data_IF_562999420031
#
_entry.id   IF_562999420031
#
_cell.length_a   1.000
_cell.length_b   1.000
_cell.length_c   1.000
_cell.angle_alpha   90.00
_cell.angle_beta   90.00
_cell.angle_gamma   90.00
#
_symmetry.space_group_name_H-M   'P 1'
#
loop_
_entity.id
_entity.type
_entity.pdbx_description
1 polymer ?
#
# COMPACT_ATOMS: atom_id res chain seq x y z
N UNK A 1 -16.86 -2.32 21.62
CA UNK A 1 -17.19 -2.79 20.18
C UNK A 1 -15.91 -2.37 19.20
N UNK A 2 -15.66 -3.63 18.71
CA UNK A 2 -14.47 -4.12 17.85
C UNK A 2 -14.75 -3.73 16.40
N UNK A 3 -13.43 -2.77 15.64
CA UNK A 3 -13.90 -2.11 14.17
C UNK A 3 -12.73 -2.67 13.19
N UNK A 4 -13.04 -3.07 12.47
CA UNK A 4 -11.99 -3.27 10.95
C UNK A 4 -12.33 -2.35 10.22
N UNK A 5 -10.88 -1.55 10.09
CA UNK A 5 -11.10 -0.05 8.74
C UNK A 5 -10.20 -1.25 7.92
N UNK A 6 -11.19 -1.12 7.29
CA UNK A 6 -10.84 -2.27 5.44
C UNK A 6 -10.24 -0.85 4.95
N UNK A 7 -9.93 0.43 5.17
CA UNK A 7 -8.91 0.90 3.88
C UNK A 7 -8.30 2.42 4.32
N UNK A 8 -7.34 2.21 5.36
CA UNK A 8 -6.56 3.53 5.83
C UNK A 8 -4.77 4.12 5.22
N UNK A 9 -4.48 4.25 5.20
CA UNK A 9 -3.32 5.34 4.58
C UNK A 9 -2.43 5.87 5.73
N UNK A 10 -1.80 4.80 6.62
CA UNK A 10 -1.38 5.08 7.99
C UNK A 10 -0.22 5.72 7.93
N UNK A 11 0.21 5.61 6.70
CA UNK A 11 2.12 6.11 6.38
C UNK A 11 2.29 7.32 6.54
N UNK A 12 0.75 7.84 5.89
CA UNK A 12 0.71 9.40 5.96
C UNK A 12 0.29 9.76 7.29
N UNK A 13 -0.27 9.13 8.09
CA UNK A 13 -0.17 9.53 9.56
C UNK A 13 0.48 9.40 10.59
N UNK A 14 0.33 10.29 12.05
CA UNK A 14 1.04 10.15 13.03
C UNK A 14 0.53 8.49 13.29
N UNK A 15 1.83 9.06 14.64
CA UNK A 15 1.87 7.62 15.81
C UNK A 15 0.63 8.22 16.65
N UNK A 16 -0.04 8.83 17.38
CA UNK A 16 -0.55 8.82 18.31
C UNK A 16 -2.36 9.16 17.43
N UNK A 17 -2.11 8.76 16.17
CA UNK A 17 -3.58 8.41 15.14
C UNK A 17 -4.37 6.99 15.37
N UNK A 18 -2.65 5.89 15.41
CA UNK A 18 -3.33 4.45 16.27
C UNK A 18 -3.45 4.42 17.66
N UNK A 19 -2.63 5.32 18.86
CA UNK A 19 -3.31 5.06 19.91
C UNK A 19 -4.95 5.91 19.99
N UNK A 20 -5.67 6.78 19.17
CA UNK A 20 -6.70 7.02 18.91
C UNK A 20 -7.36 6.25 18.22
N UNK A 21 -7.10 5.22 16.76
CA UNK A 21 -7.69 4.37 16.49
C UNK A 21 -7.88 3.44 17.50
N UNK A 22 -7.18 2.97 18.58
CA UNK A 22 -7.27 1.49 19.24
C UNK A 22 -7.80 1.97 20.29
N UNK A 23 -8.19 2.95 20.79
CA UNK A 23 -9.11 3.85 21.87
C UNK A 23 -10.18 3.65 21.62
N UNK A 24 -10.79 4.11 20.64
CA UNK A 24 -11.66 4.19 19.81
C UNK A 24 -12.48 2.44 19.19
N UNK A 25 -11.44 1.43 19.70
CA UNK A 25 -12.06 0.06 19.24
C UNK A 25 -11.90 -0.62 18.04
N UNK A 26 -10.49 -0.01 17.25
CA UNK A 26 -9.92 -0.62 15.65
C UNK A 26 -9.05 -1.52 16.62
N UNK A 27 -9.52 -2.70 15.88
CA UNK A 27 -7.93 -4.14 16.37
C UNK A 27 -7.45 -4.25 14.80
N UNK A 28 -7.75 -3.93 13.86
CA UNK A 28 -7.51 -3.89 12.57
C UNK A 28 -7.75 -2.77 11.92
N UNK A 29 -6.10 -2.88 10.64
CA UNK A 29 -6.16 -2.22 9.29
C UNK A 29 -5.75 -2.92 8.04
N UNK A 30 -6.54 -2.63 7.11
CA UNK A 30 -6.24 -2.82 5.88
C UNK A 30 -5.51 -1.68 4.72
N UNK A 31 -3.89 -1.41 5.05
CA UNK A 31 -3.59 -0.37 4.23
C UNK A 31 -3.48 -0.71 2.87
N UNK A 32 -3.81 0.00 1.85
CA UNK A 32 -3.88 -0.01 0.11
C UNK A 32 -2.53 0.78 0.08
N UNK A 33 -1.97 0.15 -0.68
CA UNK A 33 -0.52 0.99 -1.34
C UNK A 33 -1.61 2.21 -1.93
N UNK A 34 -0.44 3.38 -2.18
CA UNK A 34 -1.15 4.36 -3.19
C UNK A 34 -0.03 5.40 -3.97
N UNK A 35 -0.53 6.18 -4.44
CA UNK A 35 0.55 7.19 -5.31
C UNK A 35 1.31 8.65 -4.38
N UNK A 36 0.69 8.85 -2.73
CA UNK A 36 1.42 9.48 -2.08
C UNK A 36 0.88 11.05 -2.34
N UNK A 37 0.04 11.17 -3.25
CA UNK A 37 -0.42 12.67 -3.46
C UNK A 37 0.75 13.15 -4.71
N UNK A 38 1.83 12.11 -5.50
CA UNK A 38 2.75 12.93 -6.14
C UNK A 38 3.52 11.51 -6.85
N UNK A 39 3.48 10.87 -8.03
CA UNK A 39 3.84 9.99 -8.67
C UNK A 39 5.64 9.88 -8.73
N UNK A 40 5.89 8.81 -8.04
CA UNK A 40 7.17 8.21 -8.26
C UNK A 40 7.70 8.31 -9.21
N UNK A 41 9.05 8.65 -9.62
CA UNK A 41 9.63 8.17 -11.36
C UNK A 41 10.93 7.15 -10.56
N UNK A 42 11.45 6.28 -9.96
CA UNK A 42 12.02 5.72 -9.61
C UNK A 42 11.33 4.43 -8.44
N UNK A 43 11.83 2.92 -9.35
CA UNK A 43 11.73 1.86 -8.28
C UNK A 43 12.23 1.95 -6.88
N UNK A 44 13.25 2.08 -6.78
CA UNK A 44 13.55 2.27 -5.77
C UNK A 44 13.27 3.15 -4.77
N UNK A 45 12.34 4.06 -4.94
CA UNK A 45 11.90 4.75 -4.22
C UNK A 45 9.66 3.98 -3.85
N UNK A 46 9.92 3.25 -4.92
CA UNK A 46 9.02 2.04 -4.65
C UNK A 46 9.23 0.49 -3.67
N UNK A 47 9.98 0.39 -3.92
CA UNK A 47 10.89 -0.08 -2.79
C UNK A 47 10.48 -0.08 -1.29
N UNK A 48 11.07 1.52 -1.09
CA UNK A 48 11.05 1.90 -0.11
C UNK A 48 9.79 1.99 0.53
N UNK A 49 9.02 2.54 -0.10
CA UNK A 49 7.65 2.74 0.12
C UNK A 49 6.93 1.35 0.48
N UNK A 50 7.18 0.01 -0.29
CA UNK A 50 6.53 -0.88 0.15
C UNK A 50 7.67 -1.82 1.55
N UNK A 51 8.41 -1.17 1.28
CA UNK A 51 9.12 -1.97 3.01
C UNK A 51 8.69 -1.51 3.83
N UNK A 52 8.58 -0.09 3.95
CA UNK A 52 7.52 0.91 5.19
C UNK A 52 6.01 0.53 5.10
N UNK A 53 5.34 -0.30 4.28
CA UNK A 53 3.81 -0.23 4.55
C UNK A 53 3.90 -1.80 5.39
N UNK A 54 4.98 -2.81 4.16
CA UNK A 54 4.90 -4.22 5.10
C UNK A 54 5.81 -4.47 6.32
N UNK A 55 6.62 -3.67 6.79
CA UNK A 55 7.14 -3.81 8.09
C UNK A 55 7.39 -2.63 8.83
N UNK A 56 7.35 -1.46 8.33
CA UNK A 56 7.53 -0.49 9.58
C UNK A 56 5.96 -0.11 9.96
N UNK A 57 4.59 -0.08 9.18
CA UNK A 57 3.32 -0.06 9.61
C UNK A 57 3.47 -0.49 10.60
N UNK A 58 3.46 -2.12 10.26
CA UNK A 58 2.79 -3.27 10.94
C UNK A 58 3.21 -2.89 12.01
N UNK A 59 4.94 -2.41 12.09
CA UNK A 59 5.77 -2.67 14.04
C UNK A 59 4.63 -1.37 14.58
N UNK A 60 4.42 -0.13 14.07
CA UNK A 60 3.71 0.76 15.06
C UNK A 60 2.60 0.37 14.98
N UNK A 61 1.41 0.28 14.15
CA UNK A 61 0.48 -0.22 14.50
C UNK A 61 0.48 -1.45 15.61
N UNK A 62 1.60 -2.02 15.62
CA UNK A 62 1.39 -3.69 16.81
C UNK A 62 1.93 -2.77 17.75
N UNK A 63 2.24 -1.71 18.09
CA UNK A 63 2.48 -1.30 19.30
C UNK A 63 1.10 -0.40 20.65
N UNK A 64 -0.08 -0.61 19.67
CA UNK A 64 -0.88 -0.72 20.04
C UNK A 64 -1.92 -0.98 19.91
N UNK A 65 -2.16 -2.70 19.90
CA UNK A 65 -2.13 -3.97 19.42
C UNK A 65 -3.49 -3.81 18.21
N UNK A 66 -3.27 -3.27 16.93
CA UNK A 66 -3.87 -3.09 16.43
C UNK A 66 -2.68 -4.04 14.93
N UNK A 67 -3.38 -4.77 14.43
CA UNK A 67 -3.33 -6.04 13.54
C UNK A 67 -3.32 -5.02 11.85
N UNK A 68 -2.19 -4.68 11.40
CA UNK A 68 -1.74 -4.28 10.10
C UNK A 68 -1.60 -5.43 9.31
N UNK A 69 -2.68 -5.22 7.87
CA UNK A 69 -2.25 -5.68 6.58
C UNK A 69 -2.46 -4.56 5.59
N UNK A 70 -1.61 -5.14 4.64
CA UNK A 70 -1.65 -3.92 3.72
C UNK A 70 -1.62 -4.56 2.29
N UNK A 71 -1.94 -3.90 0.86
CA UNK A 71 -2.19 -4.61 0.06
C UNK A 71 -1.04 -3.95 -1.01
N UNK A 72 -0.12 -4.89 -2.02
CA UNK A 72 0.73 -4.15 -2.68
C UNK A 72 0.19 -3.71 -4.42
N UNK A 73 0.64 -3.05 -5.12
CA UNK A 73 0.55 -2.61 -6.27
C UNK A 73 1.33 -1.73 -7.04
N UNK A 74 1.01 -1.51 -8.21
CA UNK A 74 1.41 -0.73 -9.27
C UNK A 74 0.44 0.38 -8.66
N UNK A 75 0.43 1.80 -9.03
CA UNK A 75 -0.88 2.18 -9.20
C UNK A 75 -1.06 3.04 -10.41
N UNK A 76 -2.34 3.25 -10.43
CA UNK A 76 -2.46 4.09 -11.99
C UNK A 76 -1.96 4.98 -12.49
N UNK A 77 -1.92 5.86 -11.19
CA UNK A 77 -0.80 7.29 -11.43
C UNK A 77 0.47 7.47 -12.11
N UNK A 78 0.94 6.20 -12.03
CA UNK A 78 2.40 6.29 -12.35
C UNK A 78 2.60 4.56 -13.51
N UNK A 79 1.54 4.42 -13.99
CA UNK A 79 1.70 3.19 -14.89
C UNK A 79 2.13 3.59 -16.17
N UNK A 80 2.14 4.98 -16.23
CA UNK A 80 2.15 5.44 -17.84
C UNK A 80 3.50 5.97 -17.75
N UNK A 81 4.46 5.57 -16.70
CA UNK A 81 5.95 5.81 -16.78
C UNK A 81 5.98 4.16 -16.93
N UNK A 82 6.27 3.57 -18.12
CA UNK A 82 6.88 2.45 -18.52
C UNK A 82 8.01 1.77 -17.70
N UNK A 83 8.79 2.46 -17.96
CA UNK A 83 10.31 2.07 -17.20
C UNK A 83 9.66 1.97 -15.67
N UNK A 84 9.15 2.55 -14.84
CA UNK A 84 9.04 2.36 -13.71
C UNK A 84 7.74 1.71 -13.29
N UNK A 85 7.16 1.24 -13.95
CA UNK A 85 5.76 0.32 -13.99
C UNK A 85 6.58 -0.95 -14.21
N UNK A 86 7.97 -1.53 -15.43
CA UNK A 86 8.04 -2.32 -15.60
C UNK A 86 9.06 -3.03 -14.36
N UNK A 87 10.05 -2.03 -13.74
CA UNK A 87 10.46 -2.54 -12.45
C UNK A 87 9.37 -2.11 -11.10
N UNK A 88 8.85 -2.03 -10.97
CA UNK A 88 7.71 -2.31 -10.39
C UNK A 88 6.89 -3.78 -9.99
N UNK A 89 6.60 -4.09 -11.38
CA UNK A 89 6.16 -5.23 -11.87
C UNK A 89 7.31 -6.53 -11.47
N UNK A 90 8.42 -5.97 -11.69
CA UNK A 90 9.61 -7.25 -11.60
C UNK A 90 9.36 -7.13 -10.11
N UNK A 91 9.53 -6.38 -8.85
CA UNK A 91 9.42 -6.63 -7.81
C UNK A 91 8.31 -6.80 -6.90
N UNK A 92 6.82 -6.53 -7.33
CA UNK A 92 6.15 -7.20 -6.42
C UNK A 92 5.90 -8.62 -6.08
N UNK A 93 6.62 -9.50 -7.15
CA UNK A 93 6.39 -10.99 -6.44
C UNK A 93 7.35 -11.12 -5.30
N UNK A 94 8.00 -10.06 -4.60
CA UNK A 94 9.13 -10.68 -3.71
C UNK A 94 8.40 -9.94 -2.37
N UNK A 95 7.58 -8.77 -2.43
CA UNK A 95 6.82 -8.08 -0.97
C UNK A 95 5.36 -8.81 -1.30
N UNK A 96 4.88 -9.78 -2.39
CA UNK A 96 3.69 -10.54 -1.86
C UNK A 96 3.94 -11.50 -1.07
N UNK A 97 5.02 -12.09 -0.89
CA UNK A 97 4.89 -13.12 -0.26
C UNK A 97 5.12 -12.73 1.53
N UNK A 98 4.98 -11.51 1.72
CA UNK A 98 5.69 -11.03 2.57
C UNK A 98 4.26 -10.96 3.97
N UNK A 99 4.46 -11.55 5.16
CA UNK A 99 3.09 -11.58 5.66
C UNK A 99 2.53 -10.05 5.82
N UNK A 100 1.21 -10.35 6.39
CA UNK A 100 0.73 -9.27 6.34
C UNK A 100 0.06 -8.48 4.91
N UNK A 101 0.58 -9.37 3.93
CA UNK A 101 0.35 -8.66 2.84
C UNK A 101 -1.06 -9.67 2.48
N UNK A 102 -2.26 -9.23 1.94
CA UNK A 102 -2.87 -9.48 1.46
C UNK A 102 -3.97 -10.05 0.55
N UNK A 103 -3.28 -8.88 -0.52
CA UNK A 103 -4.00 -8.67 -1.63
C UNK A 103 -3.11 -7.57 -2.58
N UNK A 104 -3.42 -7.48 -4.23
CA UNK A 104 -2.68 -6.91 -4.86
C UNK A 104 -3.49 -5.76 -5.28
N UNK A 105 -3.02 -4.29 -5.01
CA UNK A 105 -4.17 -3.00 -4.79
C UNK A 105 -3.28 -2.01 -4.45
N UNK A 106 -3.62 -0.61 -4.49
CA UNK A 106 -4.91 -0.80 -5.60
C UNK A 106 -3.91 -0.77 -7.11
N UNK A 107 -5.71 -1.00 -7.60
CA UNK A 107 -5.42 -0.83 -8.96
C UNK A 107 -6.36 -0.62 -9.82
N UNK A 108 -6.06 0.09 -11.30
CA UNK A 108 -7.55 0.42 -11.72
C UNK A 108 -6.67 1.11 -12.81
N UNK A 109 -7.58 2.03 -13.82
CA UNK A 109 -7.48 3.03 -14.80
C UNK A 109 -7.40 4.30 -14.07
N UNK A 110 -6.56 5.41 -14.30
CA UNK A 110 -6.36 6.76 -14.85
C UNK A 110 -6.56 7.39 -15.81
N UNK A 111 -6.40 7.52 -16.45
CA UNK A 111 -6.55 8.09 -18.07
C UNK A 111 -7.09 7.42 -19.48
N UNK A 112 -7.52 5.72 -18.92
CA UNK A 112 -7.62 4.64 -19.69
C UNK A 112 -6.61 4.49 -21.27
N UNK A 113 -5.39 4.73 -20.85
CA UNK A 113 -4.50 4.47 -21.68
C UNK A 113 -3.97 2.58 -22.14
N UNK A 114 -3.43 2.96 -23.23
CA UNK A 114 -3.02 1.54 -23.28
C UNK A 114 -1.52 0.98 -22.60
N UNK A 115 -1.06 1.55 -21.61
CA UNK A 115 -0.27 1.35 -20.57
C UNK A 115 -1.04 0.62 -19.60
N UNK A 116 -1.86 1.55 -19.55
CA UNK A 116 -2.92 1.15 -17.88
C UNK A 116 -3.44 -0.02 -17.96
N UNK A 117 -4.17 -0.59 -19.77
CA UNK A 117 -4.55 -1.59 -20.12
C UNK A 117 -3.64 -2.52 -20.08
N UNK A 118 -2.33 -2.74 -20.35
CA UNK A 118 -1.44 -3.93 -20.04
C UNK A 118 -0.52 -4.13 -18.62
N UNK A 119 -0.88 -3.50 -17.70
CA UNK A 119 -0.33 -3.52 -16.75
C UNK A 119 -1.92 -4.20 -15.92
N UNK A 120 -3.44 -3.63 -16.33
CA UNK A 120 -4.32 -3.86 -15.17
C UNK A 120 -5.01 -4.77 -15.87
N UNK A 121 -5.39 -5.30 -16.96
CA UNK A 121 -6.08 -6.09 -17.88
C UNK A 121 -5.80 -7.33 -16.97
N UNK A 122 -6.76 -7.93 -16.38
CA UNK A 122 -6.64 -9.55 -16.15
C UNK A 122 -6.95 -10.52 -17.07
#
# INVERSE_FOLDING_TARGET
MMFIDSHAHMLSRTTDDYEAMAAAGVVAVIEPAFWLGQPRTHVGTYIDYLASIVGFERFRAGQFGIRHYCTIGLNSKEANNEELAEGVMEILPRFALKEGVVAIGEIGYDEQTALEDKYFRL
#
